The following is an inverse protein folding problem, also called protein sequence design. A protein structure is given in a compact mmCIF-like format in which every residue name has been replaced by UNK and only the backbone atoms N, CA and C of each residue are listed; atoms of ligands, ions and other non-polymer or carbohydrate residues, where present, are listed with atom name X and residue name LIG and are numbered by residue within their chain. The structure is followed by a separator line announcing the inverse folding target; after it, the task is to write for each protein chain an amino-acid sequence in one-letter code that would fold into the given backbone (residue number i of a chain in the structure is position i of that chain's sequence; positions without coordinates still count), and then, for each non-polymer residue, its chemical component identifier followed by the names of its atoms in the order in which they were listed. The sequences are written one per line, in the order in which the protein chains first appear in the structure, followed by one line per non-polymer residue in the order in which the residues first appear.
data_IF_618768256083
#
_entry.id   IF_618768256083
#
_cell.length_a   1.000
_cell.length_b   1.000
_cell.length_c   1.000
_cell.angle_alpha   90.00
_cell.angle_beta   90.00
_cell.angle_gamma   90.00
#
_symmetry.space_group_name_H-M   'P 1'
#
loop_
_entity.id
_entity.type
_entity.pdbx_description
1 polymer ?
#
# COMPACT_ATOMS: atom_id res chain seq x y z
N UNK A 1 -14.23 13.86 -10.41
CA UNK A 1 -13.20 13.74 -10.47
C UNK A 1 -12.61 14.78 -11.89
N UNK A 2 -11.55 15.67 -11.71
CA UNK A 2 -11.74 16.49 -12.29
C UNK A 2 -11.29 16.09 -14.23
N UNK A 3 -11.82 16.43 -14.88
CA UNK A 3 -11.20 15.40 -15.95
C UNK A 3 -9.80 15.62 -16.46
N UNK A 4 -8.88 16.57 -15.60
CA UNK A 4 -7.28 16.56 -15.76
C UNK A 4 -6.55 15.40 -14.91
N UNK A 5 -7.33 14.86 -13.84
CA UNK A 5 -7.17 14.63 -13.00
C UNK A 5 -7.13 12.73 -13.94
N UNK A 6 -8.35 12.36 -14.96
CA UNK A 6 -8.45 11.19 -15.55
C UNK A 6 -7.49 10.70 -16.41
N UNK A 7 -7.06 11.90 -17.29
CA UNK A 7 -6.06 12.12 -18.05
C UNK A 7 -4.42 11.51 -17.56
N UNK A 8 -4.27 12.52 -16.34
CA UNK A 8 -3.16 12.09 -15.39
C UNK A 8 -2.79 10.73 -15.22
N UNK A 9 -4.67 10.35 -14.83
CA UNK A 9 -4.21 8.55 -14.31
C UNK A 9 -3.89 7.71 -15.39
N UNK A 10 -4.60 7.83 -16.47
CA UNK A 10 -4.28 6.98 -17.95
C UNK A 10 -2.92 7.09 -18.08
N UNK A 11 -2.22 8.34 -17.77
CA UNK A 11 -0.90 7.94 -18.38
C UNK A 11 0.04 8.03 -17.40
N UNK A 12 -0.25 8.05 -16.01
CA UNK A 12 0.73 7.02 -14.92
C UNK A 12 0.90 5.41 -15.02
N UNK A 13 -0.87 5.28 -15.46
CA UNK A 13 -0.61 4.29 -15.90
C UNK A 13 -0.81 2.96 -16.76
N UNK A 14 -0.14 4.01 -17.81
CA UNK A 14 0.45 3.27 -18.88
C UNK A 14 2.05 3.39 -18.39
N UNK A 15 2.32 4.21 -17.49
CA UNK A 15 4.07 4.17 -17.15
C UNK A 15 4.09 3.14 -16.42
N UNK A 16 2.90 2.03 -15.83
CA UNK A 16 3.28 1.26 -14.62
C UNK A 16 2.71 2.38 -13.18
N UNK A 17 2.78 2.97 -13.15
CA UNK A 17 2.73 3.95 -12.18
C UNK A 17 0.53 3.75 -11.17
N UNK A 18 0.89 3.12 -10.47
CA UNK A 18 -0.55 3.26 -9.65
C UNK A 18 -0.50 4.48 -8.22
N UNK A 19 -1.48 5.31 -8.52
CA UNK A 19 -1.57 6.40 -6.93
C UNK A 19 -2.75 5.39 -6.09
N UNK A 20 -2.36 5.74 -4.73
CA UNK A 20 -3.08 5.45 -4.18
C UNK A 20 -3.42 7.26 -3.04
N UNK A 21 -4.18 7.96 -3.64
CA UNK A 21 -3.85 9.60 -2.68
C UNK A 21 -5.00 9.59 -1.95
N UNK A 22 -6.00 9.14 -1.32
CA UNK A 22 -6.89 9.16 -0.67
C UNK A 22 -7.00 8.03 0.17
N UNK A 23 -8.25 8.37 1.34
CA UNK A 23 -8.54 7.34 2.23
C UNK A 23 -9.40 6.22 1.14
N UNK A 24 -8.85 4.99 2.23
CA UNK A 24 -9.39 3.55 1.27
C UNK A 24 -10.29 3.21 1.34
N UNK A 25 -10.79 2.62 0.47
CA UNK A 25 -12.96 2.99 0.28
C UNK A 25 -13.04 1.36 -1.05
N UNK A 26 -13.75 1.14 -0.41
CA UNK A 26 -14.15 -0.12 -1.79
C UNK A 26 -13.88 0.41 -3.22
N UNK A 27 -14.70 1.28 -3.61
CA UNK A 27 -14.14 1.90 -5.10
C UNK A 27 -13.12 1.89 -5.62
N UNK A 28 -12.55 2.57 -4.60
CA UNK A 28 -10.78 3.10 -4.60
C UNK A 28 -9.93 1.38 -4.82
N UNK A 29 -10.09 0.66 -3.81
CA UNK A 29 -9.45 -0.54 -4.03
C UNK A 29 -10.08 -1.60 -4.93
N UNK A 30 -11.56 -1.20 -5.20
CA UNK A 30 -11.46 -2.33 -7.00
C UNK A 30 -10.88 -1.70 -7.80
N UNK A 31 -10.60 -0.04 -7.84
CA UNK A 31 -9.86 0.34 -9.02
C UNK A 31 -8.61 -0.01 -8.98
N UNK A 32 -7.88 -0.01 -8.32
CA UNK A 32 -6.35 -0.42 -7.57
C UNK A 32 -6.15 -1.86 -8.19
N UNK A 33 -7.48 -2.76 -7.99
CA UNK A 33 -6.99 -4.13 -7.68
C UNK A 33 -7.18 -4.56 -9.38
N UNK A 34 -8.23 -3.97 -10.27
CA UNK A 34 -8.21 -3.64 -11.76
C UNK A 34 -6.71 -3.42 -12.48
N UNK A 35 -6.50 -2.27 -12.01
CA UNK A 35 -5.59 -1.45 -12.66
C UNK A 35 -4.03 -2.77 -12.17
N UNK A 36 -3.63 -3.15 -10.88
CA UNK A 36 -2.92 -4.31 -10.95
C UNK A 36 -2.93 -5.43 -11.61
N UNK A 37 -4.19 -5.95 -11.63
CA UNK A 37 -4.56 -6.86 -12.74
C UNK A 37 -4.20 -6.44 -14.36
N UNK A 38 -4.68 -5.39 -14.61
CA UNK A 38 -4.12 -5.08 -16.24
C UNK A 38 -2.94 -4.97 -16.32
N UNK A 39 -2.23 -3.80 -15.39
CA UNK A 39 -0.61 -4.23 -15.48
C UNK A 39 0.13 -5.00 -16.00
N UNK A 40 -0.62 -6.33 -14.79
CA UNK A 40 0.03 -7.84 -14.67
C UNK A 40 -0.42 -8.82 -16.15
N UNK A 41 -1.32 -8.55 -16.78
CA UNK A 41 -1.64 -8.87 -17.80
C UNK A 41 -0.90 -8.12 -19.03
N UNK A 42 -0.61 -6.63 -19.32
CA UNK A 42 0.14 -6.61 -20.15
C UNK A 42 1.66 -6.71 -20.05
N UNK A 43 2.40 -7.11 -18.99
CA UNK A 43 3.65 -7.43 -18.81
C UNK A 43 3.81 -7.84 -17.06
N UNK A 44 4.01 -9.54 -16.83
CA UNK A 44 3.69 -10.15 -15.93
C UNK A 44 5.49 -10.08 -15.21
N UNK A 45 6.26 -9.14 -15.95
CA UNK A 45 7.59 -9.32 -15.97
C UNK A 45 8.24 -7.80 -15.25
N UNK A 46 7.51 -7.19 -15.77
CA UNK A 46 7.88 -5.76 -14.99
C UNK A 46 7.13 -5.73 -14.16
N UNK A 47 7.86 -4.40 -12.93
CA UNK A 47 7.63 -3.69 -11.88
C UNK A 47 6.25 -3.20 -11.91
N UNK A 48 5.37 -3.23 -10.79
CA UNK A 48 4.60 -1.68 -11.14
C UNK A 48 4.44 -0.89 -9.91
N UNK A 49 4.56 0.12 -10.03
CA UNK A 49 4.74 0.99 -8.77
C UNK A 49 3.78 2.03 -8.47
N UNK A 50 3.14 1.34 -6.95
CA UNK A 50 2.21 1.93 -6.27
C UNK A 50 2.69 3.20 -5.19
N UNK A 51 2.31 4.37 -5.51
CA UNK A 51 2.39 5.49 -4.75
C UNK A 51 1.24 6.09 -3.76
N UNK A 52 1.88 6.00 -2.31
CA UNK A 52 1.29 6.25 -1.55
C UNK A 52 1.39 7.60 -0.65
N UNK A 53 0.10 8.33 -0.85
CA UNK A 53 -0.68 9.29 0.05
C UNK A 53 -2.01 9.55 0.64
N UNK A 54 -2.23 8.58 1.31
CA UNK A 54 -3.13 7.69 2.06
C UNK A 54 -3.25 7.99 3.79
N UNK A 55 -4.48 8.43 4.54
CA UNK A 55 -4.40 8.27 5.86
C UNK A 55 -5.17 6.81 6.09
N UNK A 56 -5.35 6.08 5.44
CA UNK A 56 -5.72 4.83 5.59
C UNK A 56 -7.40 4.71 5.29
N UNK A 57 -7.66 3.52 6.04
CA UNK A 57 -9.53 3.51 5.76
C UNK A 57 -9.93 2.26 5.81
N UNK A 58 -11.07 1.46 5.14
CA UNK A 58 -11.40 0.04 5.29
C UNK A 58 -10.11 -0.77 4.96
N UNK A 59 -10.67 -1.81 6.11
CA UNK A 59 -8.90 -2.84 6.37
C UNK A 59 -9.58 -4.28 5.58
N UNK A 60 -10.92 -4.20 4.86
CA UNK A 60 -11.54 -5.20 4.00
C UNK A 60 -10.83 -4.86 3.00
N UNK A 61 -11.25 -3.68 2.32
CA UNK A 61 -10.63 -2.49 1.00
C UNK A 61 -9.38 -2.80 1.22
N UNK A 62 -8.30 -2.53 1.94
CA UNK A 62 -6.89 -2.80 1.68
C UNK A 62 -6.84 -4.13 1.39
N UNK A 63 -6.87 -4.83 2.81
CA UNK A 63 -6.40 -6.35 2.23
C UNK A 63 -7.04 -6.86 0.84
N UNK A 64 -8.08 -6.55 0.07
CA UNK A 64 -8.08 -6.87 -1.40
C UNK A 64 -7.25 -6.08 -1.89
N UNK A 65 -6.61 -5.01 -2.16
CA UNK A 65 -5.58 -4.69 -2.35
C UNK A 65 -4.23 -5.42 -2.29
N UNK A 66 -3.90 -5.65 -0.90
CA UNK A 66 -3.02 -6.28 -0.74
C UNK A 66 -3.01 -7.89 -1.42
N UNK A 67 -3.88 -8.91 -0.62
CA UNK A 67 -3.96 -10.60 -1.22
C UNK A 67 -3.72 -9.87 -3.06
N UNK A 68 -4.32 -8.95 -4.16
CA UNK A 68 -4.30 -8.88 -5.28
C UNK A 68 -2.28 -8.65 -6.02
N UNK A 69 -1.97 -7.85 -5.04
CA UNK A 69 -0.49 -7.66 -5.02
C UNK A 69 0.76 -8.73 -4.50
N UNK A 70 -0.13 -9.67 -3.90
CA UNK A 70 0.57 -10.77 -4.30
C UNK A 70 0.14 -11.93 -4.80
N UNK A 71 -1.05 -11.99 -5.30
CA UNK A 71 -1.70 -12.94 -6.22
C UNK A 71 -0.87 -12.62 -7.49
N UNK A 72 -0.62 -11.25 -8.21
CA UNK A 72 -0.08 -10.82 -9.70
C UNK A 72 1.84 -11.28 -9.51
N UNK A 73 2.62 -11.92 -10.39
CA UNK A 73 3.60 -12.80 -10.31
C UNK A 73 4.63 -11.18 -10.48
N UNK A 74 4.45 -9.97 -10.52
CA UNK A 74 5.10 -8.85 -10.62
C UNK A 74 5.31 -8.16 -9.26
N UNK A 75 6.91 -8.05 -9.32
CA UNK A 75 7.13 -7.23 -8.26
C UNK A 75 6.16 -5.52 -8.13
N UNK A 76 5.94 -5.67 -6.49
CA UNK A 76 4.94 -4.53 -6.27
C UNK A 76 6.04 -3.54 -5.80
N UNK A 77 6.70 -2.09 -6.40
CA UNK A 77 7.16 -1.65 -5.59
C UNK A 77 6.41 -0.08 -4.83
N UNK A 78 6.54 0.48 -3.68
CA UNK A 78 5.91 0.96 -3.26
C UNK A 78 6.49 2.31 -2.67
N UNK A 79 5.66 3.36 -2.34
CA UNK A 79 6.26 4.65 -2.53
C UNK A 79 5.49 5.26 -1.48
N UNK A 80 5.78 6.04 -0.30
CA UNK A 80 5.74 6.77 0.71
C UNK A 80 5.45 8.54 0.18
N UNK A 81 4.54 8.80 -0.63
CA UNK A 81 4.72 10.92 -0.77
C UNK A 81 4.63 11.51 -0.10
N UNK A 82 3.67 10.75 0.96
CA UNK A 82 3.23 11.90 2.28
C UNK A 82 3.17 11.01 3.31
N UNK A 83 1.62 11.48 3.25
CA UNK A 83 0.92 10.30 4.41
C UNK A 83 1.44 8.62 4.05
N UNK A 84 1.48 7.81 4.76
CA UNK A 84 1.29 6.09 4.81
C UNK A 84 0.61 6.23 6.22
N UNK A 85 -0.63 6.57 6.49
CA UNK A 85 -1.42 5.69 7.66
C UNK A 85 -2.05 4.81 7.52
N UNK A 86 -2.52 3.98 8.45
CA UNK A 86 -3.03 2.74 8.84
C UNK A 86 -3.40 1.73 7.49
N UNK A 87 -4.49 1.83 6.93
CA UNK A 87 -4.31 1.02 5.68
C UNK A 87 -3.26 1.45 4.64
N UNK A 88 -2.99 2.19 4.73
CA UNK A 88 -1.70 3.26 3.46
C UNK A 88 -0.63 2.91 4.27
N UNK A 89 -0.24 2.81 5.58
CA UNK A 89 1.19 2.11 6.46
C UNK A 89 1.19 0.49 5.77
N UNK A 90 -0.06 -0.16 5.86
CA UNK A 90 0.11 -1.38 5.71
C UNK A 90 0.32 -1.47 4.15
N UNK A 91 0.00 -1.54 3.14
CA UNK A 91 0.04 -0.99 2.05
C UNK A 91 1.30 -1.30 1.27
N UNK A 92 1.84 0.13 2.60
CA UNK A 92 3.53 0.53 1.80
C UNK A 92 4.60 -0.53 2.30
N UNK A 93 4.69 -0.84 3.50
CA UNK A 93 5.16 -2.11 4.21
C UNK A 93 5.03 -3.25 3.61
N UNK A 94 3.88 -3.85 2.67
CA UNK A 94 3.96 -5.29 2.02
C UNK A 94 3.99 -4.70 0.44
N UNK A 95 4.93 -3.58 0.23
CA UNK A 95 5.44 -3.42 -0.92
C UNK A 95 6.65 -5.11 -1.31
N UNK A 96 7.37 -5.46 -2.15
CA UNK A 96 8.23 -6.29 -2.29
C UNK A 96 9.67 -6.01 -1.67
N UNK A 97 10.03 -6.80 -0.87
CA UNK A 97 11.44 -6.39 -0.35
C UNK A 97 12.65 -5.90 -1.07
N UNK A 98 13.08 -4.80 -0.51
CA UNK A 98 14.25 -4.18 -1.62
C UNK A 98 13.53 -3.23 -2.17
N UNK A 99 12.19 -2.90 -2.19
CA UNK A 99 11.42 -1.91 -3.25
C UNK A 99 10.50 -1.15 -2.53
N UNK A 100 10.51 -1.20 -1.21
CA UNK A 100 9.82 0.13 -0.42
C UNK A 100 10.36 1.11 0.16
N UNK A 101 9.88 2.29 -0.06
CA UNK A 101 10.25 3.75 -0.05
C UNK A 101 9.78 4.54 0.04
N UNK A 102 9.88 5.70 0.98
CA UNK A 102 9.81 6.94 1.25
C UNK A 102 10.55 8.07 1.15
N UNK A 103 9.95 8.85 0.25
CA UNK A 103 10.12 10.37 0.31
C UNK A 103 10.51 10.76 2.51
N UNK A 104 11.76 12.04 2.38
CA UNK A 104 12.67 12.39 3.80
C UNK A 104 11.39 13.47 4.77
N UNK A 105 10.13 13.42 3.87
CA UNK A 105 9.09 13.61 4.84
C UNK A 105 8.35 13.30 4.77
N UNK A 106 7.88 12.23 4.17
CA UNK A 106 7.14 11.05 4.34
C UNK A 106 6.58 10.64 5.66
N UNK A 107 5.54 11.00 6.62
CA UNK A 107 4.91 10.20 7.79
C UNK A 107 4.34 8.87 7.38
N UNK A 108 4.92 7.88 8.46
CA UNK A 108 3.87 6.72 8.29
C UNK A 108 3.49 6.82 9.84
N UNK A 109 2.01 6.23 9.46
CA UNK A 109 1.42 6.47 10.99
C UNK A 109 0.92 4.55 10.95
N UNK A 110 1.04 3.88 12.20
CA UNK A 110 0.46 2.97 12.52
C UNK A 110 -0.41 2.63 13.67
N UNK A 111 -1.43 2.34 13.85
CA UNK A 111 -2.18 2.73 15.12
C UNK A 111 -3.43 1.32 15.07
N UNK A 112 -3.83 0.61 16.37
CA UNK A 112 -4.52 0.03 16.30
C UNK A 112 -6.14 0.25 15.64
N UNK A 113 -6.47 -0.33 14.66
CA UNK A 113 -7.92 -0.24 13.86
C UNK A 113 -8.99 0.33 14.78
N UNK A 114 -10.14 1.37 14.27
CA UNK A 114 -11.06 1.87 14.77
C UNK A 114 -12.61 1.10 13.83
N UNK A 115 -13.34 1.10 14.88
CA UNK A 115 -14.79 0.47 14.12
C UNK A 115 -15.74 1.12 15.47
N UNK A 116 -16.96 1.87 14.43
CA UNK A 116 -17.87 1.72 14.98
C UNK A 116 -19.13 0.68 15.22
N UNK A 117 -19.59 0.31 15.74
CA UNK A 117 -20.86 -0.71 15.97
C UNK A 117 -21.72 -0.49 17.23
N UNK A 118 -23.28 -0.74 16.54
CA UNK A 118 -24.49 -0.93 17.37
C UNK A 118 -25.63 -1.75 16.63
N UNK A 119 -26.64 -2.47 17.57
CA UNK A 119 -27.27 -3.40 17.45
C UNK A 119 -27.60 -3.76 18.61
N UNK A 120 -27.97 -5.10 18.86
CA UNK A 120 -28.40 -6.10 20.02
C UNK A 120 -26.74 -6.21 20.50
N UNK A 121 -26.62 -6.84 21.71
CA UNK A 121 -25.49 -7.10 22.35
C UNK A 121 -24.58 -8.37 21.35
N UNK A 122 -26.03 -9.12 20.87
CA UNK A 122 -24.96 -10.29 20.22
C UNK A 122 -24.81 -9.87 19.02
N UNK A 123 -25.23 -8.86 18.33
CA UNK A 123 -24.83 -7.83 16.80
C UNK A 123 -23.50 -7.28 17.39
N UNK A 124 -23.21 -6.52 18.38
CA UNK A 124 -21.89 -6.00 18.98
C UNK A 124 -20.54 -7.01 19.26
N UNK A 125 -21.10 -8.49 19.54
CA UNK A 125 -20.22 -9.35 20.32
C UNK A 125 -19.54 -10.16 18.74
N UNK A 126 -20.19 -9.72 17.62
CA UNK A 126 -20.17 -10.66 16.58
C UNK A 126 -19.14 -9.59 15.72
N UNK A 127 -19.45 -8.61 15.69
CA UNK A 127 -18.60 -7.47 15.00
C UNK A 127 -17.16 -7.00 15.58
N UNK A 128 -17.34 -7.28 17.00
CA UNK A 128 -15.95 -7.03 17.86
C UNK A 128 -15.15 -7.84 17.35
N UNK A 129 -15.90 -9.61 17.72
CA UNK A 129 -14.68 -10.72 17.27
C UNK A 129 -14.13 -10.53 15.45
N UNK A 130 -14.80 -9.94 14.74
CA UNK A 130 -14.41 -10.11 13.44
C UNK A 130 -13.35 -8.69 13.11
N UNK A 131 -13.59 -7.99 14.37
CA UNK A 131 -12.72 -6.87 14.06
C UNK A 131 -11.20 -7.42 14.88
N UNK A 132 -11.27 -8.29 15.53
CA UNK A 132 -10.21 -8.67 16.68
C UNK A 132 -9.74 -9.48 15.65
N UNK A 133 -9.95 -10.65 14.87
CA UNK A 133 -9.64 -11.18 13.79
C UNK A 133 -9.00 -10.45 12.82
N UNK A 134 -9.42 -9.91 12.06
CA UNK A 134 -8.92 -8.92 11.43
C UNK A 134 -7.59 -7.62 11.33
N UNK A 135 -7.58 -7.32 13.05
CA UNK A 135 -6.31 -6.72 13.65
C UNK A 135 -5.48 -7.84 14.02
N UNK A 136 -5.80 -9.14 14.04
CA UNK A 136 -4.44 -10.07 14.28
C UNK A 136 -3.73 -10.10 13.34
N UNK A 137 -4.86 -10.12 12.36
CA UNK A 137 -4.22 -10.96 10.53
C UNK A 137 -3.06 -9.54 10.04
N UNK A 138 -3.57 -8.55 10.72
CA UNK A 138 -2.86 -7.21 9.92
C UNK A 138 -1.53 -7.16 10.88
N UNK A 139 -1.80 -7.64 12.07
CA UNK A 139 -0.17 -7.44 12.95
C UNK A 139 0.38 -8.63 12.76
N UNK A 140 -0.03 -9.75 12.63
CA UNK A 140 0.77 -10.97 11.73
C UNK A 140 1.40 -10.51 10.19
N UNK A 141 0.93 -10.00 9.42
CA UNK A 141 1.26 -9.46 8.33
C UNK A 141 2.42 -8.23 8.66
N UNK A 142 2.10 -8.02 9.19
CA UNK A 142 2.70 -6.55 9.34
C UNK A 142 4.62 -6.93 10.14
N UNK A 143 4.14 -7.84 10.96
CA UNK A 143 5.27 -8.12 11.87
C UNK A 143 6.05 -8.94 10.35
N UNK A 144 5.61 -10.17 9.76
CA UNK A 144 6.19 -10.77 8.66
C UNK A 144 7.09 -9.85 7.73
N UNK A 145 6.50 -8.83 6.97
CA UNK A 145 7.09 -8.10 6.03
C UNK A 145 8.12 -7.13 7.04
N UNK A 146 7.91 -6.41 8.14
CA UNK A 146 8.80 -6.01 9.02
C UNK A 146 9.71 -6.87 9.93
N UNK A 147 10.08 -7.97 9.41
CA UNK A 147 10.77 -8.79 10.44
C UNK A 147 10.80 -8.43 11.84
N UNK A 148 9.92 -8.14 12.11
CA UNK A 148 9.77 -7.77 13.61
C UNK A 148 8.88 -8.51 14.93
N UNK A 149 9.39 -8.96 15.73
CA UNK A 149 8.58 -10.00 16.79
C UNK A 149 7.03 -9.26 16.66
N UNK A 150 5.26 -9.97 16.62
CA UNK A 150 4.30 -10.16 16.65
C UNK A 150 4.45 -9.12 17.64
N UNK A 151 4.92 -9.53 18.96
CA UNK A 151 4.69 -8.62 20.45
C UNK A 151 4.93 -7.12 20.28
N UNK A 152 5.92 -7.01 19.44
CA UNK A 152 6.01 -5.40 19.38
C UNK A 152 5.42 -5.12 18.34
N UNK A 153 5.10 -5.37 16.80
CA UNK A 153 3.85 -4.58 16.59
C UNK A 153 2.87 -4.71 17.09
N UNK A 154 2.11 -5.43 17.82
CA UNK A 154 1.13 -5.30 18.57
C UNK A 154 1.40 -4.29 19.64
N UNK A 155 2.14 -4.31 20.59
CA UNK A 155 2.52 -2.94 21.86
C UNK A 155 2.81 -1.41 20.94
N UNK A 156 3.52 -1.57 19.54
CA UNK A 156 3.61 -0.70 18.84
C UNK A 156 2.47 0.26 18.37
N UNK A 157 1.62 -0.86 17.74
CA UNK A 157 0.43 -0.95 17.44
C UNK A 157 -0.88 -0.01 18.21
N UNK A 158 -0.80 -0.81 19.51
CA UNK A 158 -1.91 -0.09 20.33
C UNK A 158 -2.24 1.24 20.41
N UNK A 159 -1.14 2.11 20.47
CA UNK A 159 -1.55 3.62 20.24
C UNK A 159 -1.31 4.20 19.01
N UNK A 160 -1.60 5.64 18.35
CA UNK A 160 -0.98 6.31 17.59
C UNK A 160 0.64 6.25 17.68
N UNK A 161 1.08 5.24 16.77
CA UNK A 161 2.61 5.75 16.69
C UNK A 161 3.02 6.19 15.09
N UNK A 162 3.72 6.93 15.14
CA UNK A 162 3.87 8.29 14.20
C UNK A 162 5.36 7.74 14.23
N UNK A 163 5.84 7.83 12.75
CA UNK A 163 7.34 7.62 12.11
C UNK A 163 7.92 8.51 11.04
N UNK A 164 9.13 9.50 11.14
CA UNK A 164 10.06 9.72 10.50
C UNK A 164 10.24 9.04 9.29
N UNK A 165 10.35 8.91 8.10
CA UNK A 165 11.07 8.14 6.98
C UNK A 165 12.20 7.50 7.46
N UNK A 166 13.26 7.91 8.11
CA UNK A 166 14.80 7.36 9.16
C UNK A 166 14.10 6.30 10.12
N UNK A 167 13.20 6.47 10.65
CA UNK A 167 12.72 5.96 11.74
C UNK A 167 11.80 4.64 11.49
N UNK A 168 10.82 4.66 10.01
CA UNK A 168 10.46 3.96 9.23
C UNK A 168 11.16 2.65 8.62
N UNK A 169 12.49 3.44 8.48
CA UNK A 169 13.58 2.57 7.75
C UNK A 169 13.99 1.89 8.68
N UNK A 170 14.23 2.22 9.86
CA UNK A 170 15.28 1.47 10.93
C UNK A 170 13.87 0.40 11.45
N UNK A 171 12.49 0.28 11.23
CA UNK A 171 11.57 -0.10 11.90
C UNK A 171 11.80 -1.48 11.06
N UNK A 172 11.94 -1.36 10.00
CA UNK A 172 12.14 -2.30 8.59
C UNK A 172 10.63 -1.73 8.19
N UNK A 173 9.69 -0.92 7.98
CA UNK A 173 8.26 -0.26 7.16
C UNK A 173 8.68 -0.54 5.63
N UNK A 174 9.96 0.42 5.70
CA UNK A 174 10.27 0.80 4.23
C UNK A 174 11.87 0.23 4.52
N UNK A 175 12.68 0.09 3.07
CA UNK A 175 13.71 -0.11 2.79
C UNK A 175 15.07 0.81 2.50
N UNK A 176 14.21 1.53 1.72
CA UNK A 176 14.82 3.20 1.33
C UNK A 176 14.50 4.30 1.49
N UNK A 177 15.00 5.75 2.05
CA UNK A 177 14.72 6.57 1.99
C UNK A 177 14.90 7.43 0.70
N UNK A 178 14.43 8.06 -0.11
CA UNK A 178 15.03 8.40 -1.51
C UNK A 178 14.42 10.08 -1.83
N UNK A 179 16.44 10.52 -2.57
CA UNK A 179 15.97 12.44 -2.31
C UNK A 179 15.58 12.63 -4.38
N UNK A 180 15.65 11.29 -4.55
CA UNK A 180 15.66 11.50 -6.39
C UNK A 180 14.78 10.91 -6.93
N UNK A 181 14.05 11.11 -8.11
CA UNK A 181 13.28 10.54 -8.86
C UNK A 181 13.59 9.17 -9.73
N UNK A 182 15.23 9.30 -10.01
CA UNK A 182 15.71 8.71 -11.15
C UNK A 182 15.38 7.29 -9.78
N UNK A 183 15.94 6.82 -9.05
CA UNK A 183 15.47 5.76 -7.84
C UNK A 183 14.21 4.74 -8.08
N UNK A 184 13.25 5.84 -8.61
CA UNK A 184 11.47 4.73 -8.54
C UNK A 184 11.01 4.99 -10.25
N UNK A 185 12.08 5.25 -11.09
CA UNK A 185 11.50 6.05 -12.47
C UNK A 185 11.46 4.35 -13.13
N UNK A 186 9.74 4.79 -13.39
CA UNK A 186 9.58 3.12 -13.89
C UNK A 186 10.51 2.86 -15.54
N UNK A 187 11.03 1.40 -15.62
CA UNK A 187 12.09 1.04 -16.91
C UNK A 187 11.68 1.77 -17.85
N UNK A 188 11.87 2.34 -18.37
CA UNK A 188 11.56 3.37 -20.12
C UNK A 188 11.87 2.34 -20.92
N UNK A 189 12.10 1.21 -20.82
CA UNK A 189 12.84 0.18 -21.81
C UNK A 189 11.74 0.55 -23.26
N UNK A 190 11.92 1.38 -24.10
CA UNK A 190 11.70 2.08 -25.45
C UNK A 190 11.89 0.06 -26.20
N UNK A 191 10.82 -0.33 -26.24
CA UNK A 191 10.52 -1.48 -27.65
C UNK A 191 11.36 -0.59 -28.41
N UNK A 192 12.55 -1.08 -29.00
CA UNK A 192 12.70 -1.03 -30.37
C UNK A 192 11.56 -0.94 -31.29
N UNK A 193 10.72 0.18 -32.23
CA UNK A 193 9.74 -0.34 -33.17
C UNK A 193 10.38 -0.67 -33.91
N UNK A 194 10.02 -2.36 -34.32
CA UNK A 194 10.73 -2.74 -35.59
C UNK A 194 10.50 -1.85 -36.50
N UNK A 195 11.49 -1.66 -36.99
CA UNK A 195 11.68 -1.33 -38.63
C UNK A 195 11.40 -3.03 -39.13
N UNK A 196 10.02 -2.98 -39.74
CA UNK A 196 9.46 -4.22 -40.75
C UNK A 196 9.81 -3.42 -42.15
N UNK A 197 11.41 -3.96 -42.46
CA UNK A 197 11.21 -3.85 -43.50
C UNK A 197 10.88 -4.94 -44.72
#
# INVERSE_FOLDING_TARGET
MHPVDDQLSIQLLQQRIIVLGSEVDDGLANRICGQLLLLSAENPQRTIHLYINSPGGSVTAGLAIYDTMRLIPNDVSTLALGLAGSMGQFLLTAGTPGKRYALPHAQILMHQGSAGFGGTAADVEIYANQLERLGRTLLRLTAEHTGQPIDTVERDSRRDRWFTAEEALEYGLIDQVLDSVDDVRPDTTRQPMGLSA
#
